data_IF_030927660426
#
_entry.id   IF_030927660426
#
_cell.length_a   1.000
_cell.length_b   1.000
_cell.length_c   1.000
_cell.angle_alpha   90.00
_cell.angle_beta   90.00
_cell.angle_gamma   90.00
#
_symmetry.space_group_name_H-M   'P 1'
#
loop_
_entity.id
_entity.type
_entity.pdbx_description
1 polymer ?
#
# COMPACT_ATOMS: atom_id res chain seq x y z
N UNK A 1 19.38 9.56 14.34
CA UNK A 1 18.74 10.00 13.26
C UNK A 1 18.46 11.17 12.73
N UNK A 2 19.30 12.10 12.10
CA UNK A 2 19.28 13.18 11.78
C UNK A 2 18.67 14.21 10.73
N UNK A 3 17.15 13.92 10.87
CA UNK A 3 15.74 14.19 10.51
C UNK A 3 14.75 12.83 10.82
N UNK A 4 13.88 13.20 11.92
CA UNK A 4 12.52 12.02 11.57
C UNK A 4 11.76 12.20 10.86
N UNK A 5 11.76 13.33 9.98
CA UNK A 5 10.49 13.94 8.82
C UNK A 5 11.16 12.75 7.31
N UNK A 6 12.36 12.95 7.36
CA UNK A 6 12.72 12.08 6.16
C UNK A 6 12.17 10.64 5.70
N UNK A 7 11.83 10.01 7.39
CA UNK A 7 11.59 8.44 7.17
C UNK A 7 10.20 8.95 6.96
N UNK A 8 9.33 9.45 7.10
CA UNK A 8 8.28 9.89 7.06
C UNK A 8 7.88 10.97 5.92
N UNK A 9 8.97 11.23 4.77
CA UNK A 9 8.42 12.03 4.12
C UNK A 9 7.54 11.24 2.58
N UNK A 10 6.73 11.68 2.43
CA UNK A 10 5.84 10.94 0.88
C UNK A 10 5.60 11.56 0.18
N UNK A 11 6.25 13.15 -0.21
CA UNK A 11 6.43 14.03 -1.25
C UNK A 11 6.51 13.22 -2.46
N UNK A 12 5.81 13.80 -3.80
CA UNK A 12 6.15 13.04 -4.85
C UNK A 12 5.29 11.53 -5.08
N UNK A 13 4.20 11.38 -3.90
CA UNK A 13 3.41 10.60 -4.09
C UNK A 13 1.78 10.54 -3.96
N UNK A 14 0.94 9.59 -3.98
CA UNK A 14 -0.55 9.79 -3.73
C UNK A 14 -0.77 10.55 -2.59
N UNK A 15 -0.07 10.44 -1.90
CA UNK A 15 0.17 11.18 -0.20
C UNK A 15 -0.21 13.23 -0.45
N UNK A 16 -0.03 13.44 -1.67
CA UNK A 16 0.12 14.44 -2.12
C UNK A 16 -1.52 15.39 -2.82
N UNK A 17 -1.89 13.71 -2.63
CA UNK A 17 -3.40 14.48 -2.97
C UNK A 17 -4.52 15.18 -1.71
N UNK A 18 -3.89 14.49 -0.25
CA UNK A 18 -4.90 14.64 0.90
C UNK A 18 -4.17 15.49 1.26
N UNK A 19 -4.70 16.83 1.67
CA UNK A 19 -4.61 17.91 2.08
C UNK A 19 -4.38 17.80 3.58
N UNK A 20 -3.18 18.41 4.01
CA UNK A 20 -2.43 18.10 5.25
C UNK A 20 -2.10 16.78 5.46
N UNK A 21 -1.90 16.41 4.94
CA UNK A 21 -1.25 14.77 4.77
C UNK A 21 0.70 14.67 5.21
N UNK A 22 1.01 15.93 4.73
CA UNK A 22 2.34 15.14 4.67
C UNK A 22 3.02 15.87 6.12
N UNK A 23 2.50 17.33 6.41
CA UNK A 23 2.07 18.26 7.48
C UNK A 23 1.82 17.58 8.91
N UNK A 24 0.50 16.49 8.70
CA UNK A 24 0.68 15.98 9.70
C UNK A 24 1.35 14.60 9.93
N UNK A 25 2.35 13.89 8.83
CA UNK A 25 2.97 12.97 9.19
C UNK A 25 4.25 13.63 9.82
N UNK A 26 4.82 15.07 8.99
CA UNK A 26 5.78 15.68 9.60
C UNK A 26 5.81 15.83 11.41
N UNK A 27 4.34 16.16 12.03
CA UNK A 27 4.05 16.54 12.77
C UNK A 27 4.06 14.68 13.83
N UNK A 28 3.77 13.85 13.26
CA UNK A 28 3.65 12.73 14.07
C UNK A 28 4.98 11.99 13.85
N UNK A 29 5.85 12.18 13.12
CA UNK A 29 7.26 11.79 12.82
C UNK A 29 8.06 12.68 14.09
N UNK A 30 7.54 13.82 14.48
CA UNK A 30 8.62 14.60 15.15
C UNK A 30 7.77 14.46 16.84
N UNK A 31 6.65 14.15 17.27
CA UNK A 31 6.05 13.98 17.87
C UNK A 31 6.28 12.11 18.22
N UNK A 32 6.23 11.31 17.78
CA UNK A 32 7.49 9.89 18.07
C UNK A 32 8.66 9.87 18.58
N UNK A 33 9.71 11.10 17.63
CA UNK A 33 10.86 10.92 17.76
C UNK A 33 10.73 12.00 19.19
N UNK A 34 9.85 13.07 20.07
CA UNK A 34 10.41 13.78 20.80
C UNK A 34 9.25 13.32 22.01
N UNK A 35 8.16 12.66 21.96
CA UNK A 35 6.86 12.31 22.72
C UNK A 35 6.97 12.15 24.48
N UNK A 36 8.42 11.64 24.66
CA UNK A 36 9.07 11.71 25.90
C UNK A 36 9.62 13.14 26.97
N UNK A 37 9.74 14.13 26.09
CA UNK A 37 10.98 14.72 26.78
C UNK A 37 12.50 14.86 26.15
N UNK A 38 12.59 13.51 25.48
CA UNK A 38 13.92 12.85 25.08
C UNK A 38 13.85 13.39 23.48
N UNK A 39 15.54 13.75 23.37
CA UNK A 39 16.01 14.14 22.32
C UNK A 39 16.38 13.77 21.36
N UNK A 40 15.17 13.04 20.72
CA UNK A 40 15.30 11.92 19.77
C UNK A 40 15.55 10.36 20.14
N UNK A 41 15.00 9.84 21.08
CA UNK A 41 14.91 8.74 21.56
C UNK A 41 15.22 7.62 20.91
N UNK A 42 15.95 7.11 20.40
CA UNK A 42 16.58 6.00 19.20
C UNK A 42 15.88 4.76 19.57
N UNK A 43 15.39 4.65 20.80
CA UNK A 43 15.08 3.50 21.44
C UNK A 43 13.88 2.54 20.77
N UNK A 44 12.73 3.74 20.23
CA UNK A 44 11.61 3.38 19.63
C UNK A 44 11.89 2.64 17.88
N UNK A 45 13.09 2.96 17.35
CA UNK A 45 13.44 2.91 16.20
C UNK A 45 14.65 1.87 16.43
N UNK A 46 15.40 1.50 17.26
CA UNK A 46 16.00 0.88 17.75
C UNK A 46 15.40 -0.17 18.24
N UNK A 47 14.20 -0.68 18.32
CA UNK A 47 12.75 -1.71 18.49
C UNK A 47 12.71 -1.88 16.72
N UNK A 48 12.47 -1.08 16.06
CA UNK A 48 12.65 -1.33 14.42
C UNK A 48 13.36 -2.34 13.76
N UNK A 49 14.43 -1.29 14.63
CA UNK A 49 15.73 -2.38 13.88
C UNK A 49 16.43 -3.45 14.62
N UNK A 50 15.83 -3.91 15.65
CA UNK A 50 15.95 -4.78 15.82
C UNK A 50 15.61 -5.63 15.36
N UNK A 51 13.91 -5.91 15.25
CA UNK A 51 13.01 -6.03 14.38
C UNK A 51 13.45 -6.35 13.00
N UNK A 52 14.00 -5.49 11.94
CA UNK A 52 14.52 -5.94 10.87
C UNK A 52 15.78 -6.89 10.98
N UNK A 53 15.96 -7.47 11.91
CA UNK A 53 17.55 -7.80 12.07
C UNK A 53 17.04 -9.13 12.46
N UNK A 54 15.62 -9.32 12.90
CA UNK A 54 15.32 -10.55 13.21
C UNK A 54 14.85 -11.53 11.88
N UNK A 55 14.89 -12.97 12.62
CA UNK A 55 14.04 -14.40 11.46
C UNK A 55 13.03 -13.66 11.20
N UNK A 56 12.14 -13.29 9.89
CA UNK A 56 11.07 -13.42 9.97
C UNK A 56 9.61 -14.32 10.18
N UNK A 57 9.12 -14.26 10.60
CA UNK A 57 8.10 -15.04 11.70
C UNK A 57 8.01 -16.57 10.10
N UNK A 58 8.00 -17.43 10.54
CA UNK A 58 7.33 -18.42 9.52
C UNK A 58 5.71 -18.65 9.41
N UNK A 59 5.41 -18.42 8.53
CA UNK A 59 3.65 -18.30 7.63
C UNK A 59 3.50 -19.62 7.37
N UNK A 60 4.29 -19.93 6.90
CA UNK A 60 3.41 -21.60 6.51
C UNK A 60 2.61 -22.28 7.26
N UNK A 61 1.93 -21.75 8.49
CA UNK A 61 0.93 -22.28 8.85
C UNK A 61 -0.55 -21.17 8.64
N UNK A 62 -0.17 -20.74 7.95
CA UNK A 62 -1.36 -19.66 7.83
C UNK A 62 -2.34 -20.18 6.29
N UNK A 63 -3.57 -20.32 6.72
CA UNK A 63 -4.54 -21.24 5.88
C UNK A 63 -5.60 -20.17 5.23
N UNK A 64 -5.74 -18.86 5.62
CA UNK A 64 -6.48 -18.09 5.27
C UNK A 64 -5.86 -17.59 3.71
N UNK A 65 -7.32 -16.87 3.19
CA UNK A 65 -7.08 -16.52 1.66
C UNK A 65 -5.46 -15.30 1.84
N UNK A 66 -4.72 -14.96 0.81
CA UNK A 66 -3.86 -14.39 0.94
C UNK A 66 -3.55 -13.15 -0.10
N UNK A 67 -3.97 -11.86 0.25
CA UNK A 67 -3.56 -10.60 -0.92
C UNK A 67 -2.25 -9.99 -0.81
N UNK A 68 -1.77 -9.71 -2.14
CA UNK A 68 -0.67 -8.62 -2.24
C UNK A 68 -0.94 -7.34 -2.71
N UNK A 69 -0.90 -6.71 -2.41
CA UNK A 69 -0.51 -5.34 -3.56
C UNK A 69 0.92 -4.78 -3.52
N UNK A 70 1.46 -4.74 -4.60
CA UNK A 70 2.29 -3.83 -4.84
C UNK A 70 2.27 -3.45 -6.37
N UNK A 71 3.14 -2.18 -5.95
CA UNK A 71 3.40 -1.15 -7.15
C UNK A 71 4.47 -1.63 -8.07
N UNK A 72 4.76 -2.02 -9.14
CA UNK A 72 5.10 -2.28 -10.22
C UNK A 72 7.00 -1.04 -10.23
N UNK A 73 6.86 -0.10 -9.90
CA UNK A 73 7.43 1.28 -9.73
C UNK A 73 7.89 1.60 -8.59
N UNK A 74 7.67 0.62 -7.30
CA UNK A 74 8.40 1.11 -6.03
C UNK A 74 9.71 0.62 -6.24
N UNK A 75 10.79 1.58 -5.63
CA UNK A 75 12.14 0.62 -5.60
C UNK A 75 12.61 0.00 -4.51
N UNK A 76 11.90 0.55 -3.08
CA UNK A 76 12.25 0.15 -1.98
C UNK A 76 11.63 -1.08 -1.65
N UNK A 77 10.45 -1.66 -2.47
CA UNK A 77 10.18 -2.82 -2.26
C UNK A 77 9.64 -3.64 -3.44
N UNK A 78 10.41 -4.24 -4.09
CA UNK A 78 10.43 -4.36 -5.69
C UNK A 78 9.40 -6.09 -5.83
N UNK A 79 8.97 -6.10 -6.33
CA UNK A 79 8.41 -7.61 -6.97
C UNK A 79 9.01 -9.06 -6.56
N UNK A 80 10.52 -9.03 -6.46
CA UNK A 80 11.50 -10.14 -6.28
C UNK A 80 10.94 -10.32 -4.03
N UNK A 81 10.19 -9.54 -3.50
CA UNK A 81 10.10 -9.33 -2.18
C UNK A 81 8.38 -10.03 -1.89
N UNK A 82 7.90 -9.27 -2.72
CA UNK A 82 6.33 -9.91 -3.19
C UNK A 82 6.41 -11.66 -2.84
N UNK A 83 7.36 -12.20 -3.74
CA UNK A 83 7.25 -13.76 -4.80
C UNK A 83 8.23 -14.11 -3.27
N UNK A 84 8.93 -13.79 -2.50
CA UNK A 84 9.34 -14.30 -1.56
C UNK A 84 8.04 -14.54 -0.37
N UNK A 85 7.62 -13.26 -0.23
CA UNK A 85 6.37 -13.91 0.27
C UNK A 85 5.40 -15.04 -0.29
N UNK A 86 5.40 -14.75 -0.89
CA UNK A 86 3.94 -15.57 -1.87
C UNK A 86 4.46 -17.10 -1.59
N UNK A 87 5.77 -17.50 -1.51
CA UNK A 87 6.50 -18.77 -1.43
C UNK A 87 6.86 -18.87 -0.37
N UNK A 88 6.18 -18.01 0.67
CA UNK A 88 6.46 -18.36 2.48
C UNK A 88 5.09 -18.87 2.41
N UNK A 89 3.97 -18.80 2.15
CA UNK A 89 2.81 -19.00 2.67
C UNK A 89 2.21 -20.44 1.72
N UNK A 90 3.03 -21.45 2.39
CA UNK A 90 2.52 -22.82 1.38
C UNK A 90 1.42 -23.02 2.29
N UNK A 91 0.66 -23.15 2.94
CA UNK A 91 -0.62 -23.57 3.35
C UNK A 91 -1.94 -22.62 2.92
N UNK A 92 -1.61 -21.48 2.48
CA UNK A 92 -2.83 -20.66 2.00
C UNK A 92 -3.48 -21.21 0.49
N UNK A 93 -4.43 -21.69 0.85
CA UNK A 93 -5.48 -22.00 -0.78
C UNK A 93 -5.76 -20.97 -1.76
N UNK A 94 -5.29 -19.93 -1.37
CA UNK A 94 -6.18 -18.54 -2.74
C UNK A 94 -4.69 -17.77 -2.25
N UNK A 95 -3.77 -17.52 -3.01
CA UNK A 95 -3.09 -16.51 -2.81
C UNK A 95 -3.26 -15.51 -4.20
N UNK A 96 -3.55 -14.06 -3.94
CA UNK A 96 -3.91 -13.25 -4.59
C UNK A 96 -3.12 -12.22 -5.01
N UNK A 97 -2.09 -11.68 -6.21
CA UNK A 97 -0.98 -10.74 -6.38
C UNK A 97 -2.49 -9.76 -7.09
N UNK A 98 -2.27 -8.48 -6.63
CA UNK A 98 -2.67 -7.44 -7.00
C UNK A 98 -1.63 -6.70 -7.04
N UNK A 99 -1.13 -6.49 -8.67
CA UNK A 99 0.32 -6.28 -8.87
C UNK A 99 -0.47 -4.75 -10.31
N UNK A 100 0.24 -3.46 -9.41
CA UNK A 100 0.02 -2.09 -10.21
C UNK A 100 0.93 -1.54 -10.74
N UNK A 101 0.78 -2.04 -12.35
CA UNK A 101 2.07 -1.07 -13.33
C UNK A 101 2.37 0.44 -12.99
N UNK A 102 1.86 0.73 -12.54
CA UNK A 102 1.93 2.61 -12.25
C UNK A 102 1.71 2.54 -11.31
N UNK A 103 2.21 2.33 -10.52
CA UNK A 103 1.95 2.40 -8.85
C UNK A 103 3.39 1.99 -8.29
N UNK A 104 3.48 3.31 -7.06
CA UNK A 104 4.94 3.22 -6.33
C UNK A 104 4.31 2.78 -4.87
N UNK A 105 5.47 2.68 -3.79
CA UNK A 105 5.38 2.54 -2.29
C UNK A 105 4.20 2.73 -2.03
N UNK A 106 3.49 3.74 -2.14
CA UNK A 106 2.54 4.17 -1.39
C UNK A 106 0.60 3.29 -2.20
N UNK A 107 1.37 2.67 -3.05
CA UNK A 107 0.22 1.46 -3.82
C UNK A 107 -1.60 1.42 -2.51
N UNK A 108 -1.34 1.33 -1.08
CA UNK A 108 -2.51 1.08 -0.90
C UNK A 108 -3.53 2.72 -0.81
N UNK A 109 -2.57 3.76 -0.51
CA UNK A 109 -3.73 4.84 -0.47
C UNK A 109 -4.40 4.63 -1.59
N UNK A 110 -4.34 4.71 -3.30
CA UNK A 110 -4.61 4.48 -4.06
C UNK A 110 -5.80 3.75 -4.21
N UNK A 111 -5.50 2.83 -3.52
CA UNK A 111 -6.51 0.75 -4.01
C UNK A 111 -6.52 0.88 -2.12
N UNK A 112 -6.89 1.12 -1.88
CA UNK A 112 -7.56 0.96 -0.28
C UNK A 112 -8.88 0.35 -0.14
N UNK A 113 -9.82 0.75 -1.37
CA UNK A 113 -11.08 0.27 -1.55
C UNK A 113 -10.79 -1.29 -2.27
N UNK A 114 -10.51 -1.36 -2.78
CA UNK A 114 -9.84 -3.16 -3.04
C UNK A 114 -9.44 -3.36 -2.26
N UNK A 115 -8.60 -3.20 -1.47
CA UNK A 115 -7.91 -3.85 0.13
C UNK A 115 -9.34 -4.14 0.94
N UNK A 116 -10.22 -3.15 0.87
CA UNK A 116 -11.47 -3.25 1.67
C UNK A 116 -12.20 -4.30 1.09
N UNK A 117 -12.27 -4.50 -0.22
CA UNK A 117 -13.67 -5.31 -0.60
C UNK A 117 -12.70 -6.47 -0.61
N UNK A 118 -11.30 -7.09 -0.86
CA UNK A 118 -11.15 -8.06 -0.45
C UNK A 118 -10.79 -8.76 1.01
N UNK A 119 -10.48 -7.96 1.84
CA UNK A 119 -10.91 -8.03 3.44
C UNK A 119 -12.32 -8.66 3.76
N UNK A 120 -12.92 -8.36 2.62
CA UNK A 120 -14.67 -8.31 2.87
C UNK A 120 -15.04 -9.56 2.41
N UNK A 121 -14.11 -10.76 1.98
CA UNK A 121 -14.20 -11.78 1.52
C UNK A 121 -15.10 -11.97 -0.73
N UNK A 122 -14.51 -10.19 -0.57
CA UNK A 122 -14.94 -10.14 -2.18
C UNK A 122 -13.78 -10.59 -2.88
N UNK A 123 -12.58 -11.10 -3.16
CA UNK A 123 -11.39 -11.30 -3.50
C UNK A 123 -11.44 -12.21 -5.39
N UNK A 124 -12.79 -12.63 -5.50
CA UNK A 124 -12.93 -12.65 -6.96
C UNK A 124 -13.55 -11.63 -7.71
N UNK A 125 -13.97 -9.86 -6.75
CA UNK A 125 -14.24 -9.08 -7.83
C UNK A 125 -13.32 -8.40 -7.50
N UNK A 126 -13.14 -7.11 -8.79
CA UNK A 126 -12.22 -5.58 -8.43
C UNK A 126 -12.58 -4.65 -8.95
N UNK A 127 -12.52 -3.52 -8.27
CA UNK A 127 -12.75 -2.18 -8.57
C UNK A 127 -12.33 -1.28 -9.70
N UNK A 128 -13.33 -0.86 -10.42
CA UNK A 128 -12.69 -0.27 -11.78
C UNK A 128 -13.42 0.83 -11.78
N UNK A 129 -12.40 1.84 -12.63
CA UNK A 129 -13.36 2.94 -13.01
C UNK A 129 -13.55 3.12 -14.32
N UNK A 130 -14.54 3.28 -14.59
CA UNK A 130 -15.13 3.04 -15.91
C UNK A 130 -16.27 4.05 -16.79
N UNK A 131 -16.44 4.40 -17.86
CA UNK A 131 -16.96 5.26 -18.12
C UNK A 131 -17.61 6.53 -17.04
N UNK A 132 -17.02 7.04 -16.28
CA UNK A 132 -17.25 8.48 -15.35
C UNK A 132 -17.09 7.93 -13.88
N UNK A 133 -17.90 6.05 -13.71
CA UNK A 133 -18.45 5.53 -12.53
C UNK A 133 -17.16 4.65 -12.24
N UNK A 134 -17.44 4.35 -10.96
CA UNK A 134 -16.76 3.48 -10.03
C UNK A 134 -17.66 2.24 -10.07
N UNK A 135 -17.17 0.96 -10.01
CA UNK A 135 -17.60 -0.57 -10.44
C UNK A 135 -16.94 -1.72 -10.03
N UNK A 136 -18.00 -2.14 -8.68
CA UNK A 136 -17.32 -3.42 -8.82
C UNK A 136 -17.02 -4.51 -9.77
N UNK A 137 -16.33 -5.14 -10.45
CA UNK A 137 -16.79 -6.19 -11.75
C UNK A 137 -16.30 -7.74 -11.01
N UNK A 138 -16.62 -8.97 -11.97
CA UNK A 138 -15.64 -10.42 -11.35
C UNK A 138 -14.92 -9.93 -12.40
N UNK A 139 -13.55 -10.41 -11.43
CA UNK A 139 -12.15 -10.48 -11.71
C UNK A 139 -11.88 -10.52 -13.23
N UNK A 140 -12.11 -12.36 -13.46
CA UNK A 140 -12.42 -12.42 -14.96
C UNK A 140 -12.81 -11.63 -15.88
N UNK A 141 -13.39 -10.21 -15.77
CA UNK A 141 -13.95 -9.67 -16.77
C UNK A 141 -12.88 -8.40 -16.90
N UNK A 142 -11.71 -8.43 -15.93
CA UNK A 142 -10.83 -7.19 -15.99
C UNK A 142 -9.85 -6.90 -17.29
N UNK A 143 -9.86 -8.42 -17.99
CA UNK A 143 -8.65 -7.72 -19.41
C UNK A 143 -9.79 -7.73 -20.32
N UNK A 144 -11.33 -7.68 -20.79
CA UNK A 144 -12.37 -7.06 -21.08
C UNK A 144 -12.22 -5.49 -21.09
N UNK A 145 -13.00 -4.99 -19.78
CA UNK A 145 -12.67 -3.69 -19.22
C UNK A 145 -11.66 -2.76 -19.55
N UNK A 146 -9.92 -3.70 -19.35
CA UNK A 146 -8.90 -2.85 -19.14
C UNK A 146 -8.67 -2.41 -20.93
N UNK A 147 -9.18 -3.33 -21.88
CA UNK A 147 -9.44 -3.22 -23.43
C UNK A 147 -10.21 -2.28 -23.99
N UNK A 148 -11.34 -1.38 -22.89
CA UNK A 148 -11.93 -0.26 -23.30
C UNK A 148 -11.38 0.77 -22.47
N UNK A 149 -10.38 0.47 -21.76
CA UNK A 149 -9.46 2.34 -20.99
C UNK A 149 -10.19 2.21 -19.51
N UNK A 150 -10.56 1.13 -19.54
CA UNK A 150 -11.27 1.09 -17.77
C UNK A 150 -9.87 1.31 -16.95
N UNK A 151 -9.91 1.85 -15.73
CA UNK A 151 -8.85 2.13 -14.51
C UNK A 151 -8.98 0.96 -13.48
N UNK A 152 -7.84 0.53 -13.00
CA UNK A 152 -8.22 0.14 -11.75
C UNK A 152 -8.52 1.21 -10.56
N UNK A 153 -9.17 0.64 -9.51
CA UNK A 153 -9.70 1.55 -8.27
C UNK A 153 -10.79 2.74 -8.77
N UNK A 154 -11.34 3.04 -7.66
CA UNK A 154 -12.10 4.38 -7.99
C UNK A 154 -11.67 5.27 -9.02
N UNK A 155 -13.32 5.78 -9.90
CA UNK A 155 -13.42 6.99 -10.97
C UNK A 155 -12.42 8.33 -10.41
N UNK A 156 -13.25 8.82 -9.17
CA UNK A 156 -12.29 9.90 -8.87
C UNK A 156 -10.72 10.09 -9.22
N UNK A 157 -10.00 9.33 -8.59
CA UNK A 157 -8.54 9.56 -8.60
C UNK A 157 -8.04 9.42 -10.44
N UNK A 158 -9.05 9.45 -11.59
CA UNK A 158 -8.53 9.64 -12.44
C UNK A 158 -8.29 11.03 -13.14
N UNK A 159 -8.87 12.06 -12.32
CA UNK A 159 -8.26 13.09 -12.76
C UNK A 159 -8.25 14.05 -11.07
N UNK A 160 -8.05 13.33 -10.56
CA UNK A 160 -7.55 13.70 -8.67
C UNK A 160 -6.21 14.61 -8.92
N UNK A 161 -6.53 16.34 -8.72
CA UNK A 161 -4.63 16.64 -8.36
C UNK A 161 -5.09 16.98 -6.84
N UNK A 162 -4.00 17.16 -6.60
CA UNK A 162 -3.33 18.22 -5.14
C UNK A 162 -4.29 19.01 -4.79
N UNK A 163 -4.81 19.39 -4.05
CA UNK A 163 -5.75 20.44 -3.61
C UNK A 163 -4.51 21.74 -3.94
N UNK A 164 -4.81 22.64 -4.33
CA UNK A 164 -4.39 23.95 -4.60
C UNK A 164 -4.27 25.16 -3.55
N UNK A 165 -2.90 24.76 -2.34
CA UNK A 165 -3.13 26.07 -1.79
C UNK A 165 -3.55 27.39 -1.51
#
# INVERSE_FOLDING_TARGET
IINPMVWWDMTGTTADMIPGWQERAYEEASWSAFVRGQDADPHAVAMDYTILQMTAPDVSMVTAPVFTYYGAKDPSVPYAERDKWVAAFTSSRKITQRNYPDRVHDVQYRHYDQILLDVAGYGDYRIIGFKGQTRVIPQAKWPSFRKREAILGIWAWKNAKPPVD
#
